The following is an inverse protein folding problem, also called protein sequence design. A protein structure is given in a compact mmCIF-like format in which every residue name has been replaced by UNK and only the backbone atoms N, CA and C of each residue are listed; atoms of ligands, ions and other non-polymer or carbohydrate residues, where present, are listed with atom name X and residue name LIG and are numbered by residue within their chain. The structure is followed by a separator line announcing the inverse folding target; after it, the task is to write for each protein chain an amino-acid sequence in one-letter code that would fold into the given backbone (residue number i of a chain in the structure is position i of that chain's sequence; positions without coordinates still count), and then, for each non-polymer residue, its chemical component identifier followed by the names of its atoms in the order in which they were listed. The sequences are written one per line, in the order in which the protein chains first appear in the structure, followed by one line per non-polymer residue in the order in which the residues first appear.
data_IF_297350714485
#
_entry.id   IF_297350714485
#
_cell.length_a   1.000
_cell.length_b   1.000
_cell.length_c   1.000
_cell.angle_alpha   90.00
_cell.angle_beta   90.00
_cell.angle_gamma   90.00
#
_symmetry.space_group_name_H-M   'P 1'
#
loop_
_entity.id
_entity.type
_entity.pdbx_description
1 polymer ?
#
# COMPACT_ATOMS: atom_id res chain seq x y z
N UNK A 1 -41.46 -30.52 56.72
CA UNK A 1 -41.68 -29.83 58.32
C UNK A 1 -40.96 -28.61 58.08
N UNK A 2 -41.48 -27.47 58.40
CA UNK A 2 -40.35 -26.01 59.21
C UNK A 2 -39.29 -25.97 58.91
N UNK A 3 -39.42 -25.06 58.16
CA UNK A 3 -38.42 -23.51 58.60
C UNK A 3 -37.56 -23.68 59.76
N UNK A 4 -36.48 -22.81 59.66
CA UNK A 4 -36.25 -21.43 59.91
C UNK A 4 -34.89 -20.98 59.83
N UNK A 5 -34.64 -19.58 59.13
CA UNK A 5 -33.38 -18.28 59.76
C UNK A 5 -31.92 -18.68 59.81
N UNK A 6 -30.77 -18.00 59.61
CA UNK A 6 -31.31 -16.78 58.62
C UNK A 6 -30.13 -15.92 59.35
N UNK A 7 -29.31 -15.27 58.73
CA UNK A 7 -27.96 -13.66 58.58
C UNK A 7 -26.56 -14.68 58.89
N UNK A 8 -26.00 -13.91 57.54
CA UNK A 8 -25.07 -12.79 57.31
C UNK A 8 -23.82 -12.28 58.12
N UNK A 9 -22.66 -12.38 57.73
CA UNK A 9 -21.73 -11.59 58.09
C UNK A 9 -20.93 -11.17 56.94
N UNK A 10 -20.71 -9.91 56.53
CA UNK A 10 -20.34 -8.82 55.61
C UNK A 10 -18.34 -8.93 56.06
N UNK A 11 -17.83 -9.14 54.84
CA UNK A 11 -16.68 -8.18 54.43
C UNK A 11 -16.35 -8.64 53.09
N UNK A 12 -16.67 -7.42 51.88
CA UNK A 12 -15.50 -6.85 51.73
C UNK A 12 -14.25 -7.22 51.55
N UNK A 13 -13.86 -7.62 49.57
CA UNK A 13 -12.52 -7.49 49.62
C UNK A 13 -13.12 -7.04 48.20
N UNK A 14 -12.04 -5.60 47.99
CA UNK A 14 -11.72 -4.89 46.67
C UNK A 14 -11.50 -5.93 45.49
N UNK A 15 -12.01 -5.37 44.55
CA UNK A 15 -12.07 -4.04 43.24
C UNK A 15 -10.50 -4.83 42.97
N UNK A 16 -10.48 -5.55 41.68
CA UNK A 16 -9.38 -4.98 40.46
C UNK A 16 -10.31 -5.77 39.02
N UNK A 17 -11.09 -4.92 38.85
CA UNK A 17 -11.42 -5.15 37.26
C UNK A 17 -10.31 -4.64 36.57
N UNK A 18 -9.42 -5.10 35.90
CA UNK A 18 -8.56 -5.03 34.93
C UNK A 18 -9.28 -4.85 33.64
N UNK A 19 -10.04 -3.45 33.33
CA UNK A 19 -10.80 -3.13 32.05
C UNK A 19 -9.62 -3.34 30.48
N UNK A 20 -8.77 -4.22 30.32
CA UNK A 20 -8.30 -4.14 29.51
C UNK A 20 -9.79 -3.97 28.03
N UNK A 21 -9.95 -2.57 28.21
CA UNK A 21 -10.49 -1.99 26.49
C UNK A 21 -9.29 -2.01 25.77
N UNK A 22 -9.31 -3.17 24.76
CA UNK A 22 -8.94 -3.04 23.48
C UNK A 22 -9.82 -2.16 22.60
N UNK A 23 -9.05 -1.00 22.72
CA UNK A 23 -8.75 0.09 21.80
C UNK A 23 -8.85 -0.55 20.75
N UNK A 24 -9.35 -1.10 19.70
CA UNK A 24 -9.30 -1.35 18.29
C UNK A 24 -9.76 -0.21 17.90
N UNK A 25 -8.44 0.50 17.62
CA UNK A 25 -8.25 1.55 17.23
C UNK A 25 -8.58 1.12 15.10
N UNK A 26 -9.77 2.06 15.14
CA UNK A 26 -9.90 1.75 13.11
C UNK A 26 -8.61 1.61 13.00
N UNK A 27 -8.35 0.46 11.79
CA UNK A 27 -7.17 0.71 11.30
C UNK A 27 -7.08 2.10 10.09
N UNK A 28 -7.07 3.32 10.18
CA UNK A 28 -6.82 4.30 9.91
C UNK A 28 -6.24 4.30 8.81
N UNK A 29 -6.73 4.26 7.09
CA UNK A 29 -5.44 4.33 6.13
C UNK A 29 -5.29 3.16 5.78
N UNK A 30 -5.68 2.20 4.88
CA UNK A 30 -5.16 2.06 3.89
C UNK A 30 -5.43 3.13 2.77
N UNK A 31 -4.14 3.69 2.78
CA UNK A 31 -4.03 4.50 1.56
C UNK A 31 -4.65 4.99 0.27
N UNK A 32 -6.31 5.21 0.35
CA UNK A 32 -6.19 5.57 -0.57
C UNK A 32 -6.32 7.14 -1.53
N UNK A 33 -5.07 6.84 -1.91
CA UNK A 33 -4.20 8.24 -2.21
C UNK A 33 -4.49 8.27 -4.10
N UNK A 34 -5.75 8.89 -4.07
CA UNK A 34 -6.16 9.16 -5.42
C UNK A 34 -6.33 10.78 -4.98
N UNK A 35 -5.53 11.44 -5.53
CA UNK A 35 -4.86 12.89 -5.75
C UNK A 35 -6.10 13.93 -6.30
N UNK A 36 -6.94 13.14 -6.93
CA UNK A 36 -7.84 14.12 -7.14
C UNK A 36 -8.95 14.22 -6.12
N UNK A 37 -9.45 13.69 -5.01
CA UNK A 37 -10.32 13.00 -4.27
C UNK A 37 -9.50 14.41 -3.09
N UNK A 38 -10.63 14.62 -2.25
CA UNK A 38 -10.40 15.35 -0.90
C UNK A 38 -9.70 14.27 -0.24
N UNK A 39 -8.66 14.87 0.68
CA UNK A 39 -8.66 14.35 1.96
C UNK A 39 -9.52 14.12 3.28
N UNK A 40 -9.36 12.27 3.39
CA UNK A 40 -10.28 11.94 3.77
C UNK A 40 -11.56 10.78 3.27
N UNK A 41 -11.58 11.17 1.78
CA UNK A 41 -12.38 10.44 0.91
C UNK A 41 -11.88 8.82 0.92
N UNK A 42 -13.04 7.77 1.17
CA UNK A 42 -12.55 6.46 1.37
C UNK A 42 -14.30 5.64 0.32
N UNK A 43 -12.76 4.76 -0.12
CA UNK A 43 -13.65 3.57 -0.93
C UNK A 43 -15.04 3.14 -0.50
N UNK A 44 -16.38 3.43 -1.11
CA UNK A 44 -17.40 2.67 -0.74
C UNK A 44 -17.72 1.21 -1.41
N UNK A 45 -16.84 0.83 -1.92
CA UNK A 45 -17.11 -0.28 -2.43
C UNK A 45 -16.09 -1.11 -3.54
N UNK A 46 -16.24 -2.07 -4.17
CA UNK A 46 -15.15 -2.65 -5.06
C UNK A 46 -15.51 -1.90 -6.39
N UNK A 47 -14.78 -1.87 -7.82
CA UNK A 47 -14.85 -1.35 -8.85
C UNK A 47 -16.10 -2.27 -9.24
N UNK A 48 -17.17 -1.19 -10.29
CA UNK A 48 -18.58 -2.19 -10.94
C UNK A 48 -18.83 -1.37 -12.32
N UNK A 49 -19.26 -2.10 -13.09
CA UNK A 49 -19.72 -1.31 -14.30
C UNK A 49 -20.26 -0.25 -14.71
N UNK A 50 -20.41 0.65 -14.99
CA UNK A 50 -21.76 1.29 -15.22
C UNK A 50 -21.66 2.19 -16.69
N UNK A 51 -22.21 2.86 -17.52
CA UNK A 51 -21.96 3.86 -18.30
C UNK A 51 -21.59 4.76 -18.55
N UNK A 52 -21.21 5.22 -19.41
CA UNK A 52 -20.18 7.10 -19.63
C UNK A 52 -20.92 7.21 -20.63
N UNK A 53 -21.60 8.24 -20.48
CA UNK A 53 -22.26 9.66 -21.47
C UNK A 53 -20.85 10.22 -22.38
N UNK A 54 -20.43 9.49 -23.03
CA UNK A 54 -19.14 10.15 -23.79
C UNK A 54 -19.49 11.03 -25.05
N UNK A 55 -18.99 11.82 -25.68
CA UNK A 55 -20.25 13.10 -26.71
C UNK A 55 -20.91 12.69 -27.96
N UNK A 56 -21.04 11.02 -27.85
CA UNK A 56 -22.64 10.69 -28.65
C UNK A 56 -22.49 8.99 -28.40
N UNK A 57 -21.76 8.02 -28.00
CA UNK A 57 -21.79 6.86 -27.02
C UNK A 57 -21.78 6.56 -26.33
N UNK A 58 -22.87 5.70 -25.50
CA UNK A 58 -22.78 5.23 -24.01
C UNK A 58 -21.69 4.17 -24.62
N UNK A 59 -20.44 4.35 -23.46
CA UNK A 59 -19.50 4.07 -23.84
C UNK A 59 -19.49 2.85 -22.14
N UNK A 60 -19.56 1.70 -21.84
CA UNK A 60 -19.16 0.56 -21.10
C UNK A 60 -17.95 1.57 -20.05
N UNK A 61 -17.59 1.87 -19.25
CA UNK A 61 -17.23 1.98 -18.07
C UNK A 61 -16.60 1.24 -16.91
N UNK A 62 -15.41 1.38 -16.05
CA UNK A 62 -15.43 1.11 -14.82
C UNK A 62 -15.80 2.25 -13.74
N UNK A 63 -16.69 2.31 -12.88
CA UNK A 63 -16.89 3.61 -12.23
C UNK A 63 -16.16 2.99 -10.75
N UNK A 64 -15.56 3.74 -9.74
CA UNK A 64 -15.33 3.44 -8.60
C UNK A 64 -16.13 4.66 -7.53
N UNK A 65 -16.64 4.14 -6.64
CA UNK A 65 -16.96 5.33 -5.82
C UNK A 65 -16.29 5.31 -4.41
N UNK A 66 -16.53 6.45 -3.97
CA UNK A 66 -15.74 7.35 -2.93
C UNK A 66 -16.37 8.09 -1.96
N UNK A 67 -16.34 8.50 -0.67
CA UNK A 67 -17.24 9.02 -0.04
C UNK A 67 -16.14 9.97 1.11
N UNK A 68 -16.64 10.96 1.12
CA UNK A 68 -16.22 11.57 2.55
C UNK A 68 -17.55 12.28 3.31
N UNK A 69 -17.39 12.82 4.19
CA UNK A 69 -18.39 13.17 5.62
C UNK A 69 -19.98 13.70 4.87
N UNK A 70 -19.46 14.87 3.47
CA UNK A 70 -20.38 15.30 2.72
C UNK A 70 -20.76 14.88 1.46
N UNK A 71 -20.33 14.31 0.68
CA UNK A 71 -20.39 13.92 -0.54
C UNK A 71 -19.95 12.75 -1.05
N UNK A 72 -20.28 12.24 -1.78
CA UNK A 72 -19.85 10.95 -2.79
C UNK A 72 -19.35 11.29 -4.03
N UNK A 73 -18.33 10.76 -4.76
CA UNK A 73 -17.62 10.88 -5.34
C UNK A 73 -17.26 9.37 -6.31
N UNK A 74 -17.71 9.96 -8.06
CA UNK A 74 -17.87 8.18 -8.41
C UNK A 74 -16.71 8.96 -10.15
N UNK A 75 -15.57 7.93 -9.79
CA UNK A 75 -15.00 8.34 -10.67
C UNK A 75 -14.82 7.15 -11.95
N UNK A 76 -14.57 7.22 -13.32
CA UNK A 76 -14.51 6.34 -14.23
C UNK A 76 -13.89 5.90 -15.06
N UNK A 77 -13.41 5.00 -15.67
CA UNK A 77 -12.18 4.47 -16.03
C UNK A 77 -12.54 3.69 -17.19
N UNK A 78 -11.97 4.43 -18.27
CA UNK A 78 -12.09 3.66 -19.61
C UNK A 78 -10.71 2.88 -19.74
N UNK A 79 -9.71 3.10 -18.95
CA UNK A 79 -8.43 1.64 -19.21
C UNK A 79 -7.36 3.03 -18.50
N UNK A 80 -6.20 2.07 -18.13
CA UNK A 80 -5.48 2.81 -17.27
C UNK A 80 -5.24 3.35 -15.75
N UNK A 81 -4.59 4.24 -15.17
CA UNK A 81 -4.70 4.60 -13.90
C UNK A 81 -5.07 6.03 -13.61
N UNK A 82 -5.92 6.48 -14.79
CA UNK A 82 -6.42 7.86 -14.65
C UNK A 82 -7.70 7.69 -15.01
N UNK A 83 -8.67 8.22 -14.22
CA UNK A 83 -10.40 8.71 -14.73
C UNK A 83 -10.37 9.58 -15.42
N UNK A 84 -11.32 9.03 -16.51
CA UNK A 84 -11.95 9.99 -17.68
C UNK A 84 -12.86 11.01 -17.15
N UNK A 85 -13.72 10.70 -16.10
CA UNK A 85 -14.45 11.61 -15.42
C UNK A 85 -14.48 11.67 -14.18
N UNK A 86 -15.22 12.65 -13.23
CA UNK A 86 -15.61 12.66 -12.37
C UNK A 86 -17.16 12.83 -11.48
N UNK A 87 -17.79 12.39 -10.92
CA UNK A 87 -19.33 12.71 -10.92
C UNK A 87 -19.22 13.15 -9.35
N UNK A 88 -19.67 14.17 -9.09
CA UNK A 88 -19.62 14.50 -7.50
C UNK A 88 -21.34 14.57 -6.85
N UNK A 89 -21.84 13.89 -5.77
CA UNK A 89 -22.81 14.19 -5.04
C UNK A 89 -22.86 14.43 -3.96
N UNK A 90 -23.35 16.01 -3.70
CA UNK A 90 -23.60 16.07 -1.74
C UNK A 90 -25.28 16.05 -1.29
N UNK A 91 -25.67 14.87 -2.11
CA UNK A 91 -27.10 14.26 -1.80
C UNK A 91 -27.81 13.61 -2.55
N UNK A 92 -29.28 13.39 -3.03
CA UNK A 92 -29.82 12.78 -4.05
C UNK A 92 -29.28 13.61 -5.62
N UNK A 93 -28.89 14.47 -6.01
CA UNK A 93 -28.29 14.84 -7.25
C UNK A 93 -26.94 14.91 -7.56
N UNK A 94 -26.62 13.90 -8.05
CA UNK A 94 -25.06 13.87 -8.94
C UNK A 94 -24.73 15.68 -9.85
N UNK A 95 -23.61 16.45 -9.50
CA UNK A 95 -23.05 16.50 -10.37
C UNK A 95 -21.75 16.59 -11.56
N UNK A 96 -22.28 16.49 -12.61
CA UNK A 96 -20.71 15.63 -13.40
C UNK A 96 -19.46 16.76 -13.59
N UNK A 97 -18.47 16.02 -12.83
CA UNK A 97 -17.49 17.42 -13.74
C UNK A 97 -16.60 16.27 -14.34
N UNK A 98 -16.52 16.59 -15.72
CA UNK A 98 -15.12 15.87 -16.66
C UNK A 98 -13.87 16.67 -16.12
N UNK A 99 -13.37 15.72 -15.96
CA UNK A 99 -11.95 15.86 -15.78
C UNK A 99 -11.14 16.10 -17.04
N UNK A 100 -11.22 17.23 -17.71
CA UNK A 100 -10.16 17.35 -18.48
C UNK A 100 -9.01 17.44 -18.22
N UNK A 101 -8.07 16.38 -18.55
CA UNK A 101 -6.81 16.10 -17.87
C UNK A 101 -5.78 17.07 -19.25
N UNK A 102 -5.27 18.09 -18.91
CA UNK A 102 -4.41 18.30 -19.79
C UNK A 102 -3.03 17.61 -20.18
N UNK A 103 -3.10 17.24 -21.42
CA UNK A 103 -2.00 16.50 -21.99
C UNK A 103 -0.44 17.49 -21.71
N UNK A 104 -0.08 16.65 -20.63
CA UNK A 104 0.99 17.31 -19.53
C UNK A 104 1.68 16.75 -19.61
N UNK A 105 2.91 16.21 -20.18
CA UNK A 105 4.25 15.05 -19.68
C UNK A 105 4.55 15.06 -18.53
N UNK A 106 4.60 15.97 -17.71
CA UNK A 106 5.78 16.40 -16.59
C UNK A 106 4.68 17.17 -15.61
N UNK A 107 3.31 16.77 -15.31
CA UNK A 107 2.27 16.94 -14.33
C UNK A 107 2.30 15.51 -13.69
N UNK A 108 3.29 16.00 -12.06
CA UNK A 108 3.34 14.53 -11.51
C UNK A 108 2.12 13.99 -10.97
N UNK A 109 1.95 12.16 -12.32
CA UNK A 109 0.93 12.29 -12.62
C UNK A 109 -0.19 11.77 -11.47
N UNK A 110 -1.47 12.40 -11.13
CA UNK A 110 -2.15 12.42 -10.47
C UNK A 110 -2.60 10.90 -10.60
N UNK A 111 -1.97 9.46 -9.91
CA UNK A 111 -2.19 8.86 -9.79
C UNK A 111 -2.82 8.44 -9.02
N UNK A 112 -4.70 7.79 -9.46
CA UNK A 112 -5.10 6.98 -8.21
C UNK A 112 -5.11 5.63 -8.05
N UNK A 113 -4.27 5.20 -6.79
CA UNK A 113 -4.26 4.00 -6.37
C UNK A 113 -5.66 3.23 -6.23
N UNK A 114 -5.78 2.47 -6.48
CA UNK A 114 -7.21 1.92 -6.16
C UNK A 114 -6.27 0.80 -5.11
N UNK A 115 -7.42 0.33 -3.90
CA UNK A 115 -7.41 -0.28 -2.91
C UNK A 115 -6.94 -1.86 -3.60
N UNK A 116 -6.00 -2.11 -3.43
CA UNK A 116 -4.99 -3.94 -3.67
C UNK A 116 -6.11 -5.02 -2.79
N UNK A 117 -7.05 -5.71 -3.21
CA UNK A 117 -7.24 -6.86 -2.78
C UNK A 117 -6.35 -7.37 -1.62
N UNK A 118 -6.76 -8.25 -0.41
CA UNK A 118 -5.74 -8.99 0.35
C UNK A 118 -5.07 -9.93 -0.25
N UNK A 119 -5.40 -10.50 -0.83
CA UNK A 119 -5.05 -11.72 -2.06
C UNK A 119 -3.86 -11.44 -2.85
N UNK A 120 -3.48 -10.33 -2.80
CA UNK A 120 -2.43 -9.48 -3.52
C UNK A 120 -1.30 -9.17 -3.04
N UNK A 121 -0.15 -9.51 -3.32
CA UNK A 121 1.45 -9.30 -2.56
C UNK A 121 1.23 -7.60 -1.82
N UNK A 122 1.67 -7.35 -0.70
CA UNK A 122 1.69 -6.03 0.11
C UNK A 122 2.69 -5.11 -1.03
N UNK A 123 3.27 -5.57 -1.56
CA UNK A 123 4.69 -4.69 -2.38
C UNK A 123 3.55 -4.05 -3.94
N UNK A 124 2.66 -4.93 -4.25
CA UNK A 124 1.93 -5.32 -5.62
C UNK A 124 1.31 -3.51 -6.05
N UNK A 125 1.97 -3.19 -7.42
CA UNK A 125 1.89 -1.57 -7.86
C UNK A 125 0.26 -1.75 -8.31
N UNK A 126 -0.41 -0.96 -8.56
CA UNK A 126 -1.73 -0.64 -9.48
C UNK A 126 -1.17 -0.50 -10.48
N UNK A 127 -1.74 -0.67 -11.39
CA UNK A 127 -1.29 -0.29 -13.04
C UNK A 127 -2.33 0.32 -14.38
N UNK A 128 -3.78 -0.38 -13.46
CA UNK A 128 -4.81 0.34 -14.51
C UNK A 128 -5.99 -0.55 -14.55
N UNK A 129 -6.89 0.55 -14.65
CA UNK A 129 -8.41 -0.19 -14.40
C UNK A 129 -9.07 0.27 -15.32
N UNK A 130 -10.18 -1.22 -16.27
CA UNK A 130 -10.57 -0.89 -17.29
C UNK A 130 -12.01 -2.06 -17.30
N UNK A 131 -12.19 -2.16 -18.44
CA UNK A 131 -13.70 -3.00 -18.90
C UNK A 131 -12.53 -4.23 -19.37
N UNK A 132 -12.76 -5.50 -18.87
CA UNK A 132 -12.41 -6.79 -19.44
C UNK A 132 -13.45 -7.38 -19.81
N UNK A 133 -13.44 -8.94 -20.71
CA UNK A 133 -14.24 -9.57 -20.75
C UNK A 133 -14.21 -10.93 -19.87
N UNK A 134 -15.29 -11.60 -19.40
CA UNK A 134 -15.16 -12.88 -19.05
C UNK A 134 -14.61 -14.29 -20.43
N UNK A 135 -14.34 -15.48 -19.75
CA UNK A 135 -14.37 -16.21 -21.21
C UNK A 135 -15.60 -16.88 -21.50
N UNK A 136 -16.87 -15.80 -21.45
CA UNK A 136 -18.22 -15.78 -22.35
C UNK A 136 -18.14 -14.21 -23.44
N UNK A 137 -16.88 -13.88 -23.34
CA UNK A 137 -16.88 -12.48 -24.14
C UNK A 137 -17.62 -11.45 -23.22
N UNK A 138 -18.26 -11.74 -21.72
CA UNK A 138 -19.20 -10.54 -21.45
C UNK A 138 -18.38 -9.72 -20.33
N UNK A 139 -18.87 -8.38 -20.90
CA UNK A 139 -17.86 -7.16 -19.72
C UNK A 139 -18.03 -7.22 -18.56
N UNK A 140 -17.22 -7.25 -17.70
CA UNK A 140 -16.92 -7.33 -16.37
C UNK A 140 -15.50 -6.13 -15.83
N UNK A 141 -15.85 -5.38 -15.09
CA UNK A 141 -14.67 -4.38 -14.05
C UNK A 141 -13.34 -5.48 -14.14
N UNK A 142 -12.46 -4.46 -13.97
CA UNK A 142 -10.84 -5.19 -13.64
C UNK A 142 -9.98 -4.84 -13.39
N UNK A 143 -8.71 -4.72 -12.52
CA UNK A 143 -7.84 -4.19 -12.38
C UNK A 143 -6.62 -4.61 -12.77
N UNK A 144 -5.61 -4.40 -13.22
CA UNK A 144 -4.40 -4.68 -13.07
C UNK A 144 -3.16 -4.49 -12.15
N UNK A 145 -2.76 -5.27 -11.27
CA UNK A 145 -1.57 -4.51 -10.50
C UNK A 145 -0.33 -5.83 -10.64
N UNK A 146 0.86 -5.24 -10.61
CA UNK A 146 2.11 -5.71 -10.97
C UNK A 146 3.11 -6.21 -9.84
N UNK A 147 3.65 -6.83 -9.24
CA UNK A 147 4.55 -7.12 -8.09
C UNK A 147 6.15 -7.43 -8.71
N UNK A 148 7.15 -6.99 -7.86
CA UNK A 148 7.98 -7.26 -8.37
C UNK A 148 9.39 -7.67 -7.30
N UNK A 149 9.00 -8.75 -6.58
CA UNK A 149 9.62 -8.85 -5.05
C UNK A 149 10.85 -9.02 -5.49
N UNK A 150 11.89 -8.54 -3.72
CA UNK A 150 13.39 -8.84 -4.19
C UNK A 150 13.59 -10.19 -4.74
N UNK A 151 13.65 -10.89 -4.13
CA UNK A 151 13.63 -12.27 -4.02
C UNK A 151 12.38 -13.20 -4.88
N UNK A 152 11.81 -12.45 -6.19
CA UNK A 152 11.00 -13.05 -7.12
C UNK A 152 11.84 -12.74 -8.25
N UNK A 153 12.74 -13.96 -9.12
CA UNK A 153 13.27 -13.71 -10.34
C UNK A 153 12.41 -13.11 -11.35
N UNK A 154 10.83 -12.95 -10.95
CA UNK A 154 9.91 -12.80 -12.40
C UNK A 154 8.96 -11.80 -11.96
N UNK A 155 8.63 -10.66 -12.41
CA UNK A 155 7.93 -9.92 -11.98
C UNK A 155 6.27 -10.93 -12.76
N UNK A 156 5.09 -10.79 -11.82
CA UNK A 156 3.93 -11.23 -11.91
C UNK A 156 2.81 -9.81 -12.23
N UNK A 157 1.97 -10.39 -13.25
CA UNK A 157 0.64 -9.52 -12.84
C UNK A 157 -0.35 -10.14 -12.49
N UNK A 158 -0.89 -9.47 -12.02
CA UNK A 158 -2.03 -10.14 -11.15
C UNK A 158 -3.78 -9.13 -12.02
N UNK A 159 -4.61 -9.63 -12.64
CA UNK A 159 -5.41 -9.15 -13.09
C UNK A 159 -6.64 -9.92 -12.08
N UNK A 160 -7.51 -8.69 -11.38
CA UNK A 160 -7.90 -9.00 -10.72
C UNK A 160 -9.25 -8.70 -11.58
N UNK A 161 -10.58 -9.73 -11.49
CA UNK A 161 -12.19 -9.45 -12.34
C UNK A 161 -12.73 -8.94 -11.07
N UNK A 162 -13.86 -8.37 -11.31
CA UNK A 162 -14.43 -8.05 -10.00
C UNK A 162 -16.26 -8.17 -10.04
N UNK A 163 -17.10 -8.53 -9.79
CA UNK A 163 -18.30 -8.73 -10.27
C UNK A 163 -18.90 -7.52 -10.57
N UNK A 164 -19.47 -7.68 -11.84
CA UNK A 164 -20.17 -6.33 -12.01
C UNK A 164 -20.80 -5.15 -11.63
N UNK A 165 -21.82 -5.61 -10.08
CA UNK A 165 -22.28 -4.87 -9.30
C UNK A 165 -21.54 -3.83 -8.92
N UNK A 166 -20.44 -4.74 -8.39
CA UNK A 166 -19.10 -4.39 -7.17
C UNK A 166 -19.51 -4.50 -5.81
N UNK A 167 -20.00 -6.12 -5.23
CA UNK A 167 -20.52 -6.98 -5.04
C UNK A 167 -18.56 -7.71 -4.42
N UNK A 168 -17.84 -7.60 -5.19
CA UNK A 168 -16.23 -8.13 -4.78
C UNK A 168 -15.40 -8.38 -5.73
N UNK A 169 -14.23 -8.81 -5.25
CA UNK A 169 -13.37 -9.77 -6.21
C UNK A 169 -14.27 -11.01 -6.82
N UNK A 170 -14.15 -11.30 -7.83
CA UNK A 170 -14.89 -12.51 -8.32
C UNK A 170 -14.34 -13.70 -8.72
N UNK A 171 -12.45 -13.34 -9.30
CA UNK A 171 -11.75 -13.86 -9.72
C UNK A 171 -10.30 -13.11 -10.10
N UNK A 172 -9.01 -13.55 -9.63
CA UNK A 172 -7.74 -13.04 -9.73
C UNK A 172 -6.76 -14.19 -10.91
N UNK A 173 -6.37 -13.53 -11.94
CA UNK A 173 -5.71 -14.18 -12.71
C UNK A 173 -4.21 -13.47 -12.59
N UNK A 174 -3.00 -14.82 -12.26
CA UNK A 174 -1.78 -14.53 -12.66
C UNK A 174 -0.76 -14.60 -13.78
N UNK A 175 -0.77 -13.87 -13.89
CA UNK A 175 0.11 -13.81 -15.27
C UNK A 175 1.93 -13.37 -15.27
N UNK A 176 2.66 -14.12 -16.11
CA UNK A 176 4.61 -13.95 -15.88
C UNK A 176 4.48 -12.30 -16.70
N UNK A 177 4.88 -11.26 -15.70
CA UNK A 177 5.36 -10.22 -16.83
C UNK A 177 6.90 -9.88 -16.98
N UNK A 178 7.07 -10.75 -17.02
CA UNK A 178 8.97 -11.10 -17.34
C UNK A 178 9.88 -11.22 -16.31
N UNK A 179 11.30 -11.10 -16.62
CA UNK A 179 12.83 -11.44 -15.37
C UNK A 179 12.34 -9.86 -14.76
N UNK A 180 12.54 -10.11 -13.42
CA UNK A 180 12.66 -9.21 -12.50
C UNK A 180 14.59 -8.82 -12.36
N UNK A 181 14.68 -7.63 -13.57
CA UNK A 181 15.80 -7.48 -13.68
C UNK A 181 16.59 -6.97 -12.51
N UNK A 182 16.14 -6.51 -11.59
CA UNK A 182 16.32 -5.93 -10.29
C UNK A 182 16.89 -6.94 -8.74
N UNK A 183 15.97 -8.26 -8.77
CA UNK A 183 16.01 -9.12 -8.35
C UNK A 183 17.41 -9.83 -7.71
N UNK A 184 17.98 -10.32 -8.89
CA UNK A 184 19.16 -10.79 -8.50
C UNK A 184 20.31 -9.45 -8.41
N UNK A 185 20.30 -8.32 -9.21
CA UNK A 185 21.13 -7.19 -8.83
C UNK A 185 20.95 -6.92 -7.02
N UNK A 186 19.95 -6.51 -6.16
CA UNK A 186 19.76 -6.35 -5.16
C UNK A 186 20.16 -7.43 -4.21
N UNK A 187 20.03 -8.53 -4.47
CA UNK A 187 20.36 -9.84 -3.50
C UNK A 187 21.44 -9.43 -3.62
N UNK A 188 22.33 -9.85 -4.67
CA UNK A 188 23.76 -9.73 -4.98
C UNK A 188 24.29 -8.29 -4.08
N UNK A 189 24.06 -7.21 -4.24
CA UNK A 189 24.34 -6.05 -3.25
C UNK A 189 23.88 -6.86 -2.18
N UNK A 190 22.92 -7.00 -1.77
CA UNK A 190 22.80 -7.10 -0.33
C UNK A 190 24.08 -8.51 0.58
N UNK A 191 23.79 -9.62 -0.27
CA UNK A 191 24.84 -10.28 0.22
C UNK A 191 26.13 -10.14 0.43
N UNK A 192 27.11 -9.33 -0.81
CA UNK A 192 28.11 -8.84 -0.79
C UNK A 192 28.29 -7.73 0.46
N UNK A 193 27.05 -6.82 0.51
CA UNK A 193 27.09 -5.84 1.79
C UNK A 193 27.51 -6.55 3.45
N UNK A 194 26.39 -7.33 3.43
CA UNK A 194 26.63 -8.48 4.58
C UNK A 194 27.95 -9.07 4.70
N UNK A 195 28.39 -9.61 4.06
CA UNK A 195 29.75 -10.13 3.74
C UNK A 195 30.63 -9.12 4.28
N UNK A 196 30.52 -8.07 3.87
CA UNK A 196 31.69 -6.65 4.21
C UNK A 196 31.16 -6.04 5.85
N UNK A 197 29.96 -6.07 5.97
CA UNK A 197 29.90 -5.07 7.11
C UNK A 197 30.76 -5.40 8.30
N UNK A 198 31.45 -6.54 8.98
CA UNK A 198 32.00 -6.33 9.70
C UNK A 198 33.59 -6.28 9.24
N UNK A 199 33.87 -6.29 8.33
CA UNK A 199 35.32 -6.17 7.66
C UNK A 199 35.77 -4.34 8.19
N UNK A 200 36.61 -4.15 9.16
CA UNK A 200 36.89 -2.67 9.05
C UNK A 200 37.10 -1.56 8.30
N UNK A 201 38.00 -2.57 7.08
CA UNK A 201 38.30 -1.96 5.75
C UNK A 201 37.42 -1.38 4.77
N UNK A 202 36.07 -2.18 5.09
CA UNK A 202 35.22 -1.99 4.12
C UNK A 202 33.76 -1.94 4.67
N UNK A 203 33.48 -1.31 5.59
CA UNK A 203 32.26 -1.39 6.30
C UNK A 203 31.37 0.07 5.74
N UNK A 204 32.18 1.10 4.75
CA UNK A 204 31.73 1.99 4.23
C UNK A 204 30.69 1.79 2.96
N UNK A 205 31.63 0.77 1.99
CA UNK A 205 31.24 0.19 0.90
C UNK A 205 30.38 -1.24 1.30
N UNK A 206 29.98 -1.24 2.06
CA UNK A 206 29.04 -2.80 2.60
C UNK A 206 27.63 -1.83 2.86
N UNK A 207 27.92 -0.98 3.16
CA UNK A 207 26.66 0.25 3.83
C UNK A 207 26.07 0.57 2.60
N UNK A 208 26.55 0.44 1.51
CA UNK A 208 26.32 1.38 0.36
C UNK A 208 25.99 0.61 -1.03
N UNK A 209 26.37 -0.98 -0.47
CA UNK A 209 25.70 -2.00 -0.96
C UNK A 209 24.40 -2.17 -0.29
N UNK A 210 23.79 -2.08 0.69
CA UNK A 210 23.08 -2.17 1.63
C UNK A 210 21.73 -1.10 1.08
N UNK A 211 22.40 -0.16 1.23
CA UNK A 211 21.95 1.10 0.82
C UNK A 211 20.88 0.85 -0.85
N UNK A 212 21.66 0.08 -1.63
CA UNK A 212 21.68 -0.29 -3.04
C UNK A 212 20.48 -0.74 -3.11
N UNK A 213 20.60 -2.06 -2.02
CA UNK A 213 19.59 -3.23 -2.16
C UNK A 213 18.21 -2.80 -1.70
N UNK A 214 18.37 -1.58 -0.94
CA UNK A 214 17.48 -1.11 -0.17
C UNK A 214 16.56 0.15 -1.12
N UNK A 215 17.25 0.06 -1.60
CA UNK A 215 16.82 1.18 -2.96
C UNK A 215 15.86 0.95 -3.68
N UNK A 216 16.66 -0.54 -4.59
CA UNK A 216 15.76 -1.05 -5.63
C UNK A 216 14.42 -1.33 -4.95
N UNK A 217 14.57 -2.02 -3.92
CA UNK A 217 13.24 -2.78 -3.03
C UNK A 217 12.48 -2.35 -2.09
N UNK A 218 12.17 -0.90 -1.19
CA UNK A 218 12.05 0.30 -0.46
C UNK A 218 10.93 -0.60 0.63
N UNK A 219 10.24 -1.12 -0.10
CA UNK A 219 9.04 -2.18 0.63
C UNK A 219 9.19 -3.40 1.27
N UNK A 220 10.69 -4.10 1.12
CA UNK A 220 11.35 -4.82 1.61
C UNK A 220 11.82 -4.75 2.98
N UNK A 221 11.06 -5.56 3.81
CA UNK A 221 11.65 -5.47 5.18
C UNK A 221 12.94 -5.85 5.34
N UNK A 222 13.61 -7.13 5.28
CA UNK A 222 14.75 -7.49 5.52
C UNK A 222 15.96 -6.74 5.54
N UNK A 223 15.35 -6.02 4.38
CA UNK A 223 16.85 -5.29 3.01
C UNK A 223 16.97 -3.80 4.08
N UNK A 224 15.97 -3.11 4.46
CA UNK A 224 15.34 -2.28 5.12
C UNK A 224 15.83 -2.18 7.04
N UNK A 225 15.49 -3.55 7.49
CA UNK A 225 15.55 -4.02 9.04
C UNK A 225 17.60 -3.76 9.20
N UNK A 226 18.45 -4.72 8.20
CA UNK A 226 19.51 -4.78 7.90
C UNK A 226 20.20 -3.40 7.71
N UNK A 227 19.74 -2.76 6.56
CA UNK A 227 20.11 -1.15 6.76
C UNK A 227 20.30 -0.17 7.93
N UNK A 228 18.89 -0.24 8.86
CA UNK A 228 18.53 0.40 9.79
C UNK A 228 19.90 -0.03 11.04
N UNK A 229 19.55 -1.38 10.93
CA UNK A 229 20.68 -1.64 12.24
C UNK A 229 22.05 -1.49 11.62
N UNK A 230 22.62 -1.80 10.80
CA UNK A 230 23.88 -1.08 10.27
C UNK A 230 24.32 0.81 10.07
N UNK A 231 23.16 1.54 10.28
CA UNK A 231 23.42 2.81 9.86
C UNK A 231 23.07 3.50 11.30
N UNK A 232 22.22 2.86 12.42
CA UNK A 232 22.41 2.81 13.99
C UNK A 232 24.13 2.56 14.69
N UNK A 233 24.73 2.20 14.10
CA UNK A 233 25.99 1.39 14.49
C UNK A 233 26.63 2.53 14.32
N UNK A 234 26.62 2.78 12.65
CA UNK A 234 27.20 4.14 12.19
C UNK A 234 27.32 5.11 13.14
N UNK A 235 26.46 5.88 13.54
CA UNK A 235 25.69 6.60 14.75
C UNK A 235 26.50 6.95 16.22
N UNK A 236 26.66 5.29 16.59
CA UNK A 236 27.07 5.13 18.07
C UNK A 236 28.34 5.19 18.22
N UNK A 237 28.88 4.91 16.63
CA UNK A 237 30.44 5.12 17.06
C UNK A 237 30.85 6.08 16.77
N UNK A 238 29.96 6.64 15.79
CA UNK A 238 30.41 8.39 15.66
C UNK A 238 30.28 9.83 16.94
N UNK A 239 29.33 9.19 17.86
CA UNK A 239 28.89 9.70 18.87
C UNK A 239 29.51 8.94 20.62
N UNK A 240 30.42 7.89 20.23
CA UNK A 240 31.59 7.22 21.01
C UNK A 240 32.86 8.16 21.76
N UNK A 241 32.39 8.70 22.86
CA UNK A 241 33.07 9.68 23.53
C UNK A 241 35.01 8.99 23.08
N UNK A 242 34.98 7.57 23.36
CA UNK A 242 36.42 6.79 23.04
C UNK A 242 36.98 7.22 21.80
N UNK A 243 36.14 7.67 20.87
CA UNK A 243 36.84 7.64 18.83
C UNK A 243 37.09 8.90 19.32
N UNK A 244 36.77 9.69 19.70
CA UNK A 244 37.62 11.19 19.82
C UNK A 244 38.86 11.30 20.31
N UNK A 245 38.83 10.42 21.43
CA UNK A 245 40.72 10.67 21.85
C UNK A 245 41.60 9.93 21.04
N UNK A 246 41.08 8.91 20.39
CA UNK A 246 42.40 8.40 20.22
C UNK A 246 42.84 8.94 18.19
N UNK A 247 41.80 9.39 17.74
CA UNK A 247 42.29 10.72 16.57
C UNK A 247 43.02 11.73 16.98
N UNK A 248 42.89 12.35 18.43
CA UNK A 248 43.70 13.15 18.95
C UNK A 248 45.30 13.20 19.28
N UNK A 249 45.77 11.74 19.39
CA UNK A 249 46.60 10.90 20.13
C UNK A 249 47.83 10.54 18.37
N UNK A 250 47.00 10.58 17.58
CA UNK A 250 47.21 10.32 16.11
C UNK A 250 47.92 11.72 15.29
N UNK A 251 47.84 12.45 15.69
CA UNK A 251 48.58 13.82 15.61
C UNK A 251 48.98 14.57 16.34
N UNK A 252 49.89 13.93 17.05
CA UNK A 252 51.15 14.11 18.15
C UNK A 252 52.32 13.61 17.57
N UNK A 253 52.45 12.65 16.24
CA UNK A 253 53.85 12.67 15.87
C UNK A 253 53.78 13.09 14.64
#
# INVERSE_FOLDING_TARGET
MFRTRSRSLVTHVMLIAMGLLAISSPAVGRDNACSILPAGASALGAPRLCRFDSRDEHELAVCREYSDDQKIYQLVYQGGTMPVAMYISAGTKFTKMKLEIPDQPNAGRQRCKLLRPDELPAAAIYRGTGVCQDELGQPLPCSLFEHAGAREPEARRYFVYYEPDGSGVRHIDVLPAGPNKHAFEAELAFQVGQSLVNADCCRDRARAYLAYAANLFPDDGLYRAVLTVHLNDAVREQSSPLASFTRLLDRSQ
#
